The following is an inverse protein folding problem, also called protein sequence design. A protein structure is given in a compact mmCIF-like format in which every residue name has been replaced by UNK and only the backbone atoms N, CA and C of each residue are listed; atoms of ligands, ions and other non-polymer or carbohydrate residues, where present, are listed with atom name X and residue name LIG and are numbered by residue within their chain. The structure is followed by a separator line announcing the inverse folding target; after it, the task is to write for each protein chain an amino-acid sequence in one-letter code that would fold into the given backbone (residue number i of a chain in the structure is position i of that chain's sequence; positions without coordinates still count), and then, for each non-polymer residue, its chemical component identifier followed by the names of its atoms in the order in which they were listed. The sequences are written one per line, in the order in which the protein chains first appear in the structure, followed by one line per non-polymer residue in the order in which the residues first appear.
data_IF_579784135016
#
_entry.id   IF_579784135016
#
_cell.length_a   1.000
_cell.length_b   1.000
_cell.length_c   1.000
_cell.angle_alpha   90.00
_cell.angle_beta   90.00
_cell.angle_gamma   90.00
#
_symmetry.space_group_name_H-M   'P 1'
#
loop_
_entity.id
_entity.type
_entity.pdbx_description
1 polymer ?
#
# COMPACT_ATOMS: atom_id res chain seq x y z
N UNK A 1 3.52 6.30 -0.35
CA UNK A 1 3.82 4.92 -0.36
C UNK A 1 2.23 4.29 -0.07
N UNK A 2 1.59 4.65 -1.41
CA UNK A 2 -0.32 3.80 -1.08
C UNK A 2 -0.48 2.59 -0.62
N UNK A 3 1.07 1.71 -0.33
CA UNK A 3 0.58 0.04 0.21
C UNK A 3 0.44 -0.06 1.78
N UNK A 4 0.47 1.74 2.47
CA UNK A 4 0.37 1.57 4.09
C UNK A 4 -0.89 0.90 4.66
N UNK A 5 -1.94 1.42 3.33
CA UNK A 5 -3.53 0.97 3.64
C UNK A 5 -3.78 -0.85 4.03
N UNK A 6 -2.58 -1.52 3.29
CA UNK A 6 -3.32 -2.83 3.46
C UNK A 6 -3.50 -3.39 5.02
N UNK A 7 -1.93 -2.74 6.03
CA UNK A 7 -2.16 -3.19 7.39
C UNK A 7 -1.78 -1.87 7.84
N UNK A 8 -2.67 -1.31 8.87
CA UNK A 8 -3.05 0.49 9.18
C UNK A 8 -1.29 0.41 9.88
N UNK A 9 -1.10 1.84 9.53
CA UNK A 9 0.17 2.35 9.26
C UNK A 9 0.91 2.68 10.80
N UNK A 10 0.35 2.31 11.88
CA UNK A 10 0.71 2.10 13.18
C UNK A 10 1.86 0.89 13.24
N UNK A 11 1.65 -0.18 12.43
CA UNK A 11 2.40 -1.57 12.29
C UNK A 11 3.53 -1.37 11.60
N UNK A 12 4.05 -0.23 10.66
CA UNK A 12 5.01 -0.42 10.22
C UNK A 12 6.66 -0.44 10.34
N UNK A 13 7.03 -0.06 11.72
CA UNK A 13 8.24 -0.17 11.73
C UNK A 13 8.60 -1.50 13.09
N UNK A 14 7.76 -2.04 13.52
CA UNK A 14 8.07 -3.42 14.48
C UNK A 14 7.17 -4.41 14.03
N UNK A 15 6.35 -4.17 13.25
CA UNK A 15 6.08 -5.76 12.32
C UNK A 15 6.70 -5.69 10.69
N UNK A 16 7.11 -5.30 10.34
CA UNK A 16 7.94 -4.95 9.36
C UNK A 16 9.33 -5.88 9.88
N UNK A 17 9.81 -5.80 10.83
CA UNK A 17 10.94 -6.44 11.06
C UNK A 17 10.68 -7.80 10.99
N UNK A 18 9.47 -8.49 11.69
CA UNK A 18 9.47 -9.44 11.67
C UNK A 18 8.39 -10.39 10.37
N UNK A 19 8.10 -9.54 9.45
CA UNK A 19 7.44 -9.74 8.29
C UNK A 19 8.39 -9.95 7.36
N UNK A 20 9.59 -9.29 7.42
CA UNK A 20 10.75 -8.80 6.27
C UNK A 20 11.85 -9.83 6.58
N UNK A 21 12.35 -10.02 7.71
CA UNK A 21 13.15 -11.52 8.10
C UNK A 21 12.81 -12.70 7.77
N UNK A 22 12.24 -13.73 7.12
CA UNK A 22 12.11 -14.94 7.07
C UNK A 22 13.69 -15.71 7.53
N UNK A 23 14.33 -14.80 8.19
CA UNK A 23 15.38 -15.22 9.06
C UNK A 23 15.79 -14.47 10.01
N UNK A 24 15.84 -15.20 11.31
CA UNK A 24 16.56 -15.38 12.35
C UNK A 24 17.35 -13.82 12.93
N UNK A 25 16.88 -12.75 11.36
CA UNK A 25 18.26 -11.91 12.07
C UNK A 25 16.75 -10.45 12.99
N UNK A 26 17.66 -9.97 14.00
CA UNK A 26 17.04 -9.02 14.93
C UNK A 26 17.71 -8.25 14.39
N UNK A 27 18.12 -7.60 13.39
CA UNK A 27 18.87 -6.34 13.28
C UNK A 27 17.38 -6.09 12.09
N UNK A 28 17.01 -4.67 12.92
CA UNK A 28 16.21 -3.82 12.01
C UNK A 28 17.09 -3.16 10.38
N UNK A 29 18.20 -2.72 10.67
CA UNK A 29 18.98 -2.63 9.30
C UNK A 29 18.89 -4.15 8.06
N UNK A 30 18.67 -5.02 8.30
CA UNK A 30 18.30 -5.94 7.08
C UNK A 30 17.34 -5.70 6.62
N UNK A 31 16.03 -5.31 6.98
CA UNK A 31 14.88 -4.94 6.43
C UNK A 31 15.76 -4.02 5.15
N UNK A 32 16.19 -3.09 5.00
CA UNK A 32 16.61 -2.39 4.11
C UNK A 32 17.88 -3.10 2.71
N UNK A 33 18.49 -3.96 3.72
CA UNK A 33 19.24 -4.85 2.80
C UNK A 33 18.37 -6.01 1.88
N UNK A 34 17.30 -6.41 2.46
CA UNK A 34 16.45 -7.40 1.73
C UNK A 34 16.27 -6.95 0.13
N UNK A 35 15.50 -8.18 -0.65
CA UNK A 35 15.39 -7.92 -1.91
C UNK A 35 13.78 -7.58 -2.08
N UNK A 36 13.87 -6.28 -2.91
CA UNK A 36 12.70 -5.40 -2.67
C UNK A 36 11.31 -5.88 -2.87
N UNK A 37 11.10 -7.01 -4.27
CA UNK A 37 10.08 -7.75 -4.27
C UNK A 37 9.59 -8.67 -3.03
N UNK A 38 10.57 -8.84 -2.81
CA UNK A 38 11.15 -10.13 -1.58
C UNK A 38 9.65 -9.25 0.19
N UNK A 39 10.27 -7.96 0.06
CA UNK A 39 9.67 -6.83 0.90
C UNK A 39 8.34 -6.68 1.02
N UNK A 40 7.76 -6.18 -0.79
CA UNK A 40 6.27 -6.23 -1.16
C UNK A 40 5.79 -7.29 -0.79
N UNK A 41 6.10 -8.96 -1.65
CA UNK A 41 5.27 -9.70 -1.27
C UNK A 41 4.80 -9.70 0.27
N UNK A 42 6.12 -9.92 1.26
CA UNK A 42 5.84 -9.88 2.49
C UNK A 42 4.58 -9.03 3.43
N UNK A 43 4.79 -8.21 3.25
CA UNK A 43 3.41 -7.24 2.83
C UNK A 43 1.68 -7.81 2.62
N UNK A 44 1.82 -8.65 1.26
CA UNK A 44 0.94 -8.85 1.17
C UNK A 44 0.35 -10.74 2.00
N UNK A 45 1.40 -11.09 2.32
CA UNK A 45 1.31 -12.38 2.90
C UNK A 45 1.11 -12.15 4.36
N UNK A 46 1.17 -10.91 5.16
CA UNK A 46 0.63 -10.05 6.31
C UNK A 46 -1.32 -10.31 6.24
N UNK A 47 -1.10 -9.41 5.21
CA UNK A 47 -2.47 -8.81 4.71
C UNK A 47 -3.22 -10.22 5.04
N UNK A 48 -2.61 -10.67 4.01
CA UNK A 48 -3.48 -12.43 3.89
C UNK A 48 -3.49 -13.39 5.72
N UNK A 49 -2.72 -13.20 6.23
CA UNK A 49 -2.43 -13.44 7.78
C UNK A 49 -4.15 -12.96 8.41
N UNK A 50 -4.05 -11.29 8.30
CA UNK A 50 -4.94 -11.12 9.21
C UNK A 50 -6.61 -11.50 8.79
N UNK A 51 -6.48 -11.49 6.75
CA UNK A 51 -8.15 -12.06 6.35
C UNK A 51 -7.76 -13.52 6.60
N UNK A 52 -7.72 -14.06 6.90
CA UNK A 52 -7.71 -15.61 7.17
C UNK A 52 -8.27 -15.70 8.64
N UNK A 53 -7.39 -14.94 9.80
CA UNK A 53 -8.13 -14.63 10.79
C UNK A 53 -9.53 -14.50 11.35
N UNK A 54 -9.16 -13.13 10.71
CA UNK A 54 -10.61 -12.19 10.71
C UNK A 54 -12.07 -12.46 10.00
N UNK A 55 -11.90 -13.08 9.08
CA UNK A 55 -12.61 -13.38 8.08
C UNK A 55 -13.07 -12.44 7.04
N UNK A 56 -12.77 -12.49 5.97
CA UNK A 56 -12.88 -11.73 4.77
C UNK A 56 -13.92 -11.17 4.42
N UNK A 57 -15.54 -11.19 4.77
CA UNK A 57 -16.85 -10.84 4.74
C UNK A 57 -16.82 -10.04 6.35
N UNK A 58 -16.26 -9.63 6.97
CA UNK A 58 -16.08 -8.94 8.40
C UNK A 58 -14.98 -7.85 7.95
N UNK A 59 -14.02 -7.51 7.39
CA UNK A 59 -13.15 -6.19 7.06
C UNK A 59 -13.84 -5.12 6.23
N UNK A 60 -13.89 -4.33 5.91
CA UNK A 60 -13.99 -3.06 5.10
C UNK A 60 -12.72 -1.96 5.21
N UNK A 61 -12.00 -1.88 4.01
CA UNK A 61 -10.96 -0.84 3.49
C UNK A 61 -11.19 0.41 3.43
N UNK A 62 -11.06 1.39 3.76
CA UNK A 62 -10.47 2.69 3.45
C UNK A 62 -9.56 3.45 3.43
N UNK A 63 -9.46 4.02 2.11
CA UNK A 63 -8.62 4.73 1.64
C UNK A 63 -8.57 6.08 1.83
N UNK A 64 -7.75 6.96 2.71
CA UNK A 64 -8.19 8.25 2.41
C UNK A 64 -6.98 8.67 1.67
N UNK A 65 -7.46 9.51 -0.09
CA UNK A 65 -6.05 10.05 -0.88
C UNK A 65 -5.99 11.30 -0.75
N UNK A 66 -5.60 11.77 0.75
CA UNK A 66 -5.57 12.89 1.05
C UNK A 66 -4.03 13.21 1.66
N UNK A 67 -3.26 14.77 1.10
CA UNK A 67 -1.74 14.93 1.10
C UNK A 67 -1.07 13.74 0.60
N UNK A 68 -1.14 13.24 -0.36
CA UNK A 68 -0.26 12.08 -0.95
C UNK A 68 1.11 12.71 -1.01
N UNK A 69 1.76 12.18 -0.15
CA UNK A 69 3.77 12.58 -0.09
C UNK A 69 4.13 11.48 -0.73
N UNK A 70 5.69 11.54 -1.31
CA UNK A 70 6.75 10.81 -1.80
C UNK A 70 6.99 10.06 -1.10
N UNK A 71 6.97 10.85 0.20
CA UNK A 71 8.04 10.05 1.63
C UNK A 71 6.89 9.58 2.33
N UNK A 72 7.19 7.86 3.07
CA UNK A 72 6.33 7.44 4.47
C UNK A 72 5.96 8.30 5.30
N UNK A 73 4.51 8.34 5.96
CA UNK A 73 4.39 9.39 6.83
C UNK A 73 5.08 8.68 8.21
N UNK A 74 5.63 8.00 8.03
CA UNK A 74 6.59 7.42 9.72
C UNK A 74 7.76 8.47 9.75
N UNK A 75 8.13 9.09 8.39
CA UNK A 75 9.36 10.48 7.92
C UNK A 75 9.04 11.55 9.35
N UNK A 76 9.99 11.39 10.21
CA UNK A 76 9.74 13.02 10.89
C UNK A 76 9.76 13.92 10.35
N UNK A 77 10.07 13.98 8.81
CA UNK A 77 10.36 15.26 7.88
C UNK A 77 10.18 14.93 6.49
N UNK A 78 8.60 14.29 6.11
CA UNK A 78 8.23 14.30 4.97
C UNK A 78 8.73 15.35 4.06
N UNK A 79 8.52 15.03 2.85
CA UNK A 79 8.03 16.61 1.69
C UNK A 79 6.67 16.60 1.84
N UNK A 80 6.75 18.03 1.17
CA UNK A 80 5.27 18.74 1.18
C UNK A 80 4.52 17.97 0.25
N UNK A 81 2.99 17.07 -0.18
CA UNK A 81 2.50 16.93 -1.16
C UNK A 81 2.61 17.66 -2.06
N UNK A 82 2.89 17.22 -3.50
CA UNK A 82 3.27 17.95 -4.64
C UNK A 82 2.03 18.13 -5.46
N UNK A 83 1.13 17.05 -4.99
CA UNK A 83 -0.31 17.05 -5.53
C UNK A 83 -1.55 17.17 -5.10
N UNK A 84 -2.69 17.60 -5.00
CA UNK A 84 -4.16 17.62 -4.69
C UNK A 84 -4.26 16.55 -4.32
N UNK A 85 -5.48 16.86 -3.42
CA UNK A 85 -5.97 15.72 -2.53
C UNK A 85 -6.90 14.71 -3.65
N UNK A 86 -7.32 13.20 -3.77
CA UNK A 86 -8.07 13.45 -5.29
C UNK A 86 -9.67 12.47 -4.24
N UNK A 87 -9.44 11.65 -2.86
CA UNK A 87 -10.82 11.54 -2.11
C UNK A 87 -10.64 10.10 -1.18
N UNK A 88 -12.04 9.56 -1.24
CA UNK A 88 -11.80 8.66 -0.05
C UNK A 88 -12.78 7.49 -1.05
N UNK A 89 -11.88 6.14 -0.79
CA UNK A 89 -12.23 5.29 -1.49
C UNK A 89 -12.37 4.10 -0.15
N UNK A 90 -13.43 3.61 -0.64
CA UNK A 90 -13.52 2.61 0.11
C UNK A 90 -14.33 0.76 -0.50
N UNK A 91 -14.04 0.11 -0.28
CA UNK A 91 -13.90 -1.65 -0.46
C UNK A 91 -14.08 -2.51 0.57
N UNK A 92 -14.70 -3.50 0.11
CA UNK A 92 -14.84 -4.90 1.03
C UNK A 92 -13.20 -5.66 0.32
N UNK A 93 -13.01 -5.48 -0.68
CA UNK A 93 -11.73 -5.90 -1.69
C UNK A 93 -10.65 -5.02 -1.35
N UNK A 94 -9.45 -5.88 -0.91
CA UNK A 94 -8.55 -4.65 -0.31
C UNK A 94 -7.62 -4.76 -2.05
N UNK A 95 -7.75 -5.61 -2.53
CA UNK A 95 -6.63 -5.35 -4.10
C UNK A 95 -7.47 -4.66 -4.50
N UNK A 96 -8.73 -4.50 -4.88
CA UNK A 96 -9.41 -3.30 -5.78
C UNK A 96 -9.59 -2.20 -5.85
N UNK A 97 -9.23 -2.23 -4.24
CA UNK A 97 -9.08 -0.51 -3.56
C UNK A 97 -7.62 -0.15 -3.86
N UNK A 98 -7.00 -0.63 -3.39
CA UNK A 98 -5.05 -0.23 -3.45
C UNK A 98 -5.55 -0.41 -5.48
N UNK A 99 -5.88 -0.81 -5.62
CA UNK A 99 -5.66 -0.37 -8.18
C UNK A 99 -6.30 0.38 -7.79
N UNK A 100 -7.46 0.63 -7.63
CA UNK A 100 -8.50 2.21 -7.87
C UNK A 100 -7.33 3.11 -7.42
N UNK A 101 -7.14 3.33 -6.02
CA UNK A 101 -6.22 4.36 -5.49
C UNK A 101 -5.34 4.80 -6.86
N UNK A 102 -4.20 3.46 -7.41
CA UNK A 102 -3.16 3.58 -8.05
C UNK A 102 -3.69 4.39 -9.02
N UNK A 103 -4.75 4.20 -9.98
CA UNK A 103 -5.36 4.20 -11.21
C UNK A 103 -5.73 5.77 -10.91
N UNK A 104 -6.01 5.94 -10.10
CA UNK A 104 -6.47 7.58 -9.64
C UNK A 104 -5.79 8.45 -9.70
N UNK A 105 -4.07 8.39 -9.21
CA UNK A 105 -3.22 9.10 -9.05
C UNK A 105 -2.50 8.96 -10.52
N UNK A 106 -2.56 7.98 -11.84
CA UNK A 106 -2.16 8.08 -12.69
C UNK A 106 -3.23 8.64 -13.53
N UNK A 107 -3.93 8.51 -13.23
CA UNK A 107 -5.45 9.49 -14.44
C UNK A 107 -5.68 10.51 -14.26
N UNK A 108 -5.00 11.38 -12.81
CA UNK A 108 -5.24 12.63 -12.16
C UNK A 108 -4.65 13.36 -13.32
N UNK A 109 -5.74 14.60 -13.47
CA UNK A 109 -4.88 16.14 -14.48
C UNK A 109 -4.07 16.51 -13.66
N UNK A 110 -3.84 16.33 -12.28
CA UNK A 110 -2.95 17.18 -11.41
C UNK A 110 -1.36 17.05 -11.88
N UNK A 111 -0.30 17.89 -12.41
CA UNK A 111 0.96 17.87 -12.22
C UNK A 111 1.49 17.30 -11.69
N UNK A 112 1.25 17.51 -10.41
CA UNK A 112 2.40 17.24 -9.02
C UNK A 112 2.36 15.75 -8.79
N UNK A 113 0.77 14.83 -9.45
CA UNK A 113 1.50 13.70 -9.44
C UNK A 113 2.76 12.70 -10.33
N UNK A 114 3.74 13.77 -10.99
CA UNK A 114 4.77 13.56 -11.28
C UNK A 114 5.55 12.75 -10.30
N UNK A 115 5.86 13.25 -9.12
CA UNK A 115 6.86 13.01 -8.15
C UNK A 115 6.14 11.52 -7.78
N UNK A 116 4.67 11.55 -7.10
CA UNK A 116 4.56 10.87 -6.59
C UNK A 116 4.56 8.76 -7.81
N UNK A 117 4.40 9.43 -8.49
CA UNK A 117 4.44 8.24 -9.68
C UNK A 117 6.62 8.09 -9.84
N UNK A 118 6.87 8.73 -9.95
CA UNK A 118 7.85 8.41 -9.97
C UNK A 118 8.65 7.67 -8.44
N UNK A 119 8.37 7.55 -7.46
CA UNK A 119 8.12 7.27 -6.46
C UNK A 119 7.90 5.91 -6.55
N UNK A 120 6.66 5.99 -6.75
CA UNK A 120 6.13 4.25 -7.43
C UNK A 120 6.83 3.43 -8.19
N UNK A 121 6.96 3.92 -9.08
CA UNK A 121 8.10 3.40 -10.49
C UNK A 121 9.13 2.77 -9.68
N UNK A 122 10.00 3.85 -9.09
CA UNK A 122 11.26 3.34 -8.64
C UNK A 122 11.08 2.26 -7.54
N UNK A 123 10.22 2.34 -6.79
CA UNK A 123 9.93 1.25 -6.22
C UNK A 123 9.14 0.33 -5.86
N UNK A 124 9.20 -0.06 -7.24
CA UNK A 124 8.40 -1.17 -8.09
C UNK A 124 6.55 -1.36 -7.29
N UNK A 125 6.52 -0.06 -6.71
CA UNK A 125 5.30 -0.41 -5.64
C UNK A 125 3.83 -0.83 -5.79
N UNK A 126 3.73 -1.13 -7.30
CA UNK A 126 2.82 -1.91 -7.75
C UNK A 126 2.80 -3.00 -7.70
N UNK A 127 3.97 -3.94 -7.53
CA UNK A 127 4.30 -5.09 -7.27
C UNK A 127 3.70 -5.69 -5.84
N UNK A 128 3.42 -4.97 -4.99
CA UNK A 128 2.35 -5.14 -3.72
C UNK A 128 1.13 -5.92 -4.10
N UNK A 129 0.03 -4.99 -4.69
CA UNK A 129 -0.68 -5.23 -5.46
C UNK A 129 -1.08 -6.65 -6.27
N UNK A 130 -0.01 -6.86 -7.06
CA UNK A 130 0.02 -8.17 -7.93
C UNK A 130 0.43 -9.11 -6.90
N UNK A 131 1.06 -9.12 -6.02
CA UNK A 131 1.71 -10.33 -4.98
C UNK A 131 0.26 -10.73 -4.41
N UNK A 132 -0.69 -9.70 -4.11
CA UNK A 132 -1.95 -9.94 -3.20
C UNK A 132 -2.79 -10.50 -4.07
N UNK A 133 -3.37 -9.97 -5.29
CA UNK A 133 -3.57 -10.87 -6.06
C UNK A 133 -3.24 -12.30 -6.25
N UNK A 134 -2.49 -12.30 -6.73
CA UNK A 134 -1.38 -13.55 -6.77
C UNK A 134 -2.25 -14.23 -5.35
N UNK A 135 -1.86 -14.14 -4.42
CA UNK A 135 -2.45 -14.96 -3.26
C UNK A 135 -3.58 -15.19 -3.28
N UNK A 136 -4.48 -14.23 -3.68
CA UNK A 136 -6.16 -14.38 -3.99
C UNK A 136 -6.67 -13.44 -3.01
N UNK A 137 -5.91 -12.88 -2.53
CA UNK A 137 -6.65 -11.46 -1.58
C UNK A 137 -8.08 -10.61 -2.45
N UNK A 138 -7.50 -10.74 -3.67
CA UNK A 138 -8.92 -9.93 -4.39
C UNK A 138 -8.72 -9.69 -5.71
N UNK A 139 -9.31 -9.00 -6.14
CA UNK A 139 -9.23 -8.73 -7.28
C UNK A 139 -8.93 -7.48 -8.06
N UNK A 140 -8.00 -7.14 -9.01
CA UNK A 140 -7.36 -6.00 -9.81
C UNK A 140 -8.65 -5.45 -10.88
N UNK A 141 -9.63 -6.41 -10.86
CA UNK A 141 -10.69 -5.63 -11.46
C UNK A 141 -12.06 -4.65 -10.58
N UNK A 142 -12.11 -3.44 -11.28
CA UNK A 142 -12.99 -3.04 -10.13
C UNK A 142 -14.24 -1.84 -10.53
N UNK A 143 -15.27 -1.97 -10.09
CA UNK A 143 -16.26 -0.93 -10.79
C UNK A 143 -16.27 0.23 -9.74
N UNK A 144 -15.76 1.41 -10.43
CA UNK A 144 -16.15 2.75 -9.69
C UNK A 144 -17.49 3.32 -9.51
N UNK A 145 -17.78 3.24 -8.10
CA UNK A 145 -18.81 3.93 -7.76
C UNK A 145 -18.83 5.06 -7.00
N UNK A 146 -18.88 6.56 -7.35
CA UNK A 146 -18.80 7.98 -7.36
C UNK A 146 -20.20 8.28 -6.57
N UNK A 147 -20.13 8.65 -5.38
CA UNK A 147 -21.04 8.95 -4.37
C UNK A 147 -20.97 10.65 -3.66
N UNK A 148 -21.91 11.52 -4.07
CA UNK A 148 -21.44 12.52 -3.22
C UNK A 148 -20.90 13.89 -4.77
#
# INVERSE_FOLDING_TARGET
EICACLVGSEMCIRDRIWIHTSASSERFEDVFTADHDSFLESMADADKSVMDFVGRSRIVYINVANRLSVDCDCDAHPHDPEMGDIGIFASTDPVSLDQACVDAVYNSLDTGKAALIERMESRHGIHTVEAAHALGLGSRDYDLVKIG
#
